data_IF_522172954537
#
_entry.id   IF_522172954537
#
_cell.length_a   1.000
_cell.length_b   1.000
_cell.length_c   1.000
_cell.angle_alpha   90.00
_cell.angle_beta   90.00
_cell.angle_gamma   90.00
#
_symmetry.space_group_name_H-M   'P 1'
#
loop_
_entity.id
_entity.type
_entity.pdbx_description
1 polymer ?
#
# COMPACT_ATOMS: atom_id res chain seq x y z
N UNK A 1 13.19 -13.38 3.82
CA UNK A 1 12.39 -12.44 5.11
C UNK A 1 12.87 -11.62 5.14
N UNK A 2 13.89 -11.06 4.97
CA UNK A 2 14.38 -9.94 4.99
C UNK A 2 13.27 -8.53 4.22
N UNK A 3 13.35 -9.11 3.10
CA UNK A 3 12.44 -8.26 2.08
C UNK A 3 10.63 -8.35 2.50
N UNK A 4 9.90 -8.98 3.54
CA UNK A 4 8.60 -9.14 3.87
C UNK A 4 9.13 -8.36 5.19
N UNK A 5 9.67 -8.08 5.70
CA UNK A 5 10.03 -7.17 7.43
C UNK A 5 9.95 -6.00 6.30
N UNK A 6 10.77 -5.49 5.90
CA UNK A 6 10.73 -4.40 4.87
C UNK A 6 9.54 -3.27 4.46
N UNK A 7 8.88 -4.46 3.59
CA UNK A 7 7.70 -4.30 3.13
C UNK A 7 6.66 -3.87 4.34
N UNK A 8 6.68 -4.86 5.32
CA UNK A 8 5.84 -4.51 6.59
C UNK A 8 5.51 -3.74 7.24
N UNK A 9 6.74 -3.43 7.42
CA UNK A 9 7.34 -2.01 8.45
C UNK A 9 6.96 -0.60 7.47
N UNK A 10 7.32 -0.46 6.33
CA UNK A 10 6.67 0.72 5.52
C UNK A 10 5.17 0.51 4.99
N UNK A 11 4.40 -0.52 4.60
CA UNK A 11 3.49 -0.18 4.79
C UNK A 11 2.58 -0.12 6.25
N UNK A 12 3.15 -0.86 7.66
CA UNK A 12 2.75 -0.51 8.70
C UNK A 12 2.80 1.60 9.17
N UNK A 13 4.13 2.43 8.72
CA UNK A 13 4.63 3.91 8.71
C UNK A 13 3.63 4.49 7.70
N UNK A 14 2.80 3.45 6.47
CA UNK A 14 1.96 4.59 5.84
C UNK A 14 0.78 4.59 6.35
N UNK A 15 0.27 3.06 7.14
CA UNK A 15 -0.97 3.12 7.21
C UNK A 15 -1.43 4.33 8.27
N UNK A 16 -0.27 3.91 9.84
CA UNK A 16 -0.08 4.80 10.41
C UNK A 16 -0.40 6.22 10.41
N UNK A 17 0.46 6.54 9.17
CA UNK A 17 0.42 7.77 8.88
C UNK A 17 -1.02 8.28 8.29
N UNK A 18 -1.67 7.49 7.48
CA UNK A 18 -2.67 7.64 7.33
C UNK A 18 -4.04 8.19 7.86
N UNK A 19 -4.00 7.36 9.47
CA UNK A 19 -4.81 7.25 10.34
C UNK A 19 -4.35 8.14 11.24
N UNK A 20 -2.94 8.73 11.75
CA UNK A 20 -3.14 10.36 11.92
C UNK A 20 -3.63 11.08 11.04
N UNK A 21 -3.18 10.98 9.74
CA UNK A 21 -4.25 12.51 8.95
C UNK A 21 -5.18 12.64 9.10
N UNK A 22 -5.89 11.12 9.38
CA UNK A 22 -7.95 10.92 9.32
C UNK A 22 -8.30 11.50 10.60
N UNK A 23 -7.68 11.37 11.95
CA UNK A 23 -7.72 11.59 12.87
C UNK A 23 -8.18 13.23 12.54
N UNK A 24 -7.60 13.72 11.91
CA UNK A 24 -7.44 14.99 11.97
C UNK A 24 -9.13 16.05 10.64
N UNK A 25 -9.50 15.09 10.06
CA UNK A 25 -10.39 15.33 9.38
C UNK A 25 -11.91 15.02 10.10
N UNK A 26 -12.80 15.98 10.56
CA UNK A 26 -13.93 15.96 11.04
C UNK A 26 -14.92 14.57 10.86
N UNK A 27 -14.88 14.29 9.25
CA UNK A 27 -15.39 13.49 8.70
C UNK A 27 -15.75 12.14 9.20
N UNK A 28 -14.57 11.87 10.55
CA UNK A 28 -14.10 10.03 10.41
C UNK A 28 -14.43 10.05 11.89
N UNK A 29 -15.29 9.80 12.56
CA UNK A 29 -15.77 9.48 13.92
C UNK A 29 -15.93 8.23 14.23
N UNK A 30 -14.62 7.22 14.18
CA UNK A 30 -13.75 6.01 14.57
C UNK A 30 -13.75 5.67 15.96
N UNK A 31 -14.59 5.02 16.78
CA UNK A 31 -14.12 4.50 17.92
C UNK A 31 -13.08 4.01 17.99
N UNK A 32 -12.19 3.87 19.01
CA UNK A 32 -11.00 3.41 19.63
C UNK A 32 -10.72 1.72 18.93
N UNK A 33 -11.91 0.70 18.88
CA UNK A 33 -12.00 -0.32 18.35
C UNK A 33 -11.42 -0.44 16.99
N UNK A 34 -12.39 0.53 16.37
CA UNK A 34 -11.93 1.04 15.18
C UNK A 34 -10.47 1.40 14.46
N UNK A 35 -10.43 2.12 15.21
CA UNK A 35 -8.58 2.61 14.93
C UNK A 35 -7.88 1.45 14.64
N UNK A 36 -8.22 0.57 15.87
CA UNK A 36 -7.12 -0.71 16.15
C UNK A 36 -7.35 -1.64 14.95
N UNK A 37 -8.44 -1.41 14.64
CA UNK A 37 -9.05 -2.65 13.51
C UNK A 37 -8.24 -2.37 12.22
N UNK A 38 -8.54 -1.13 11.78
CA UNK A 38 -8.23 -0.11 10.58
C UNK A 38 -6.31 -0.35 10.63
N UNK A 39 -5.11 0.05 11.31
CA UNK A 39 -4.12 -0.42 11.43
C UNK A 39 -4.07 -2.06 11.37
N UNK A 40 -4.48 -2.85 11.98
CA UNK A 40 -4.10 -4.26 11.56
C UNK A 40 -4.70 -4.63 10.25
N UNK A 41 -5.78 -4.43 9.64
CA UNK A 41 -6.58 -5.21 8.78
C UNK A 41 -5.78 -3.88 7.16
N UNK A 42 -5.37 -3.22 7.80
CA UNK A 42 -4.60 -1.86 6.61
C UNK A 42 -3.23 -2.48 6.65
N UNK A 43 -2.79 -2.77 7.95
CA UNK A 43 -0.98 -2.98 7.26
C UNK A 43 -1.09 -4.12 7.07
N UNK A 44 -1.75 -5.23 6.90
CA UNK A 44 -2.26 -6.72 6.59
C UNK A 44 -2.26 -6.67 5.24
N UNK A 45 -3.24 -5.91 4.59
CA UNK A 45 -3.89 -6.14 3.49
C UNK A 45 -2.99 -5.17 2.32
N UNK A 46 -2.27 -3.98 3.16
CA UNK A 46 -1.33 -3.44 1.98
C UNK A 46 0.68 -4.02 1.87
N UNK A 47 0.41 -5.14 3.28
CA UNK A 47 1.51 -5.60 2.71
C UNK A 47 1.04 -7.14 1.90
N UNK A 48 0.87 -7.64 1.95
CA UNK A 48 0.04 -8.17 1.22
C UNK A 48 0.33 -7.66 -0.33
N UNK A 49 -0.52 -6.86 -0.53
CA UNK A 49 -0.56 -6.18 -1.84
C UNK A 49 0.63 -5.71 -2.08
N UNK A 50 1.11 -4.96 -1.34
CA UNK A 50 2.79 -4.60 -2.10
C UNK A 50 3.59 -6.00 -2.06
N UNK A 51 3.34 -6.93 -1.22
CA UNK A 51 4.21 -8.23 -1.57
C UNK A 51 4.34 -8.72 -3.01
N UNK A 52 2.79 -9.20 -3.27
CA UNK A 52 2.37 -9.24 -4.76
C UNK A 52 2.53 -8.45 -5.95
N UNK A 53 2.44 -7.32 -5.70
CA UNK A 53 3.23 -6.36 -6.27
C UNK A 53 4.73 -6.41 -6.98
N UNK A 54 5.26 -6.44 -5.71
CA UNK A 54 7.02 -6.64 -5.71
C UNK A 54 7.28 -8.24 -6.52
N UNK A 55 6.54 -9.50 -6.17
CA UNK A 55 6.55 -10.56 -6.90
C UNK A 55 6.43 -10.18 -8.39
N UNK A 56 5.14 -9.90 -8.89
CA UNK A 56 5.04 -9.57 -9.97
C UNK A 56 6.19 -8.08 -10.84
N UNK A 57 6.70 -7.50 -10.25
CA UNK A 57 7.62 -6.51 -10.54
C UNK A 57 8.90 -7.60 -11.19
N UNK A 58 9.44 -8.78 -10.25
CA UNK A 58 10.31 -9.58 -10.19
C UNK A 58 10.36 -10.70 -11.51
N UNK A 59 9.19 -10.65 -11.96
CA UNK A 59 8.16 -11.44 -13.17
C UNK A 59 8.64 -10.39 -14.42
N UNK A 60 8.05 -9.48 -14.05
CA UNK A 60 7.74 -8.68 -15.30
C UNK A 60 9.29 -7.85 -15.64
N UNK A 61 9.64 -7.64 -14.57
CA UNK A 61 11.22 -6.46 -14.51
C UNK A 61 12.00 -7.21 -16.12
N UNK A 62 12.09 -6.63 -17.64
CA UNK A 62 13.35 -7.06 -17.90
C UNK A 62 14.56 -7.02 -17.84
N UNK A 63 15.46 -7.49 -18.30
CA UNK A 63 16.64 -7.66 -18.12
C UNK A 63 17.74 -6.50 -18.58
N UNK A 64 17.20 -6.09 -19.95
CA UNK A 64 17.62 -4.55 -20.37
C UNK A 64 16.56 -3.70 -21.03
N UNK A 65 16.77 -2.44 -20.64
CA UNK A 65 16.48 -1.08 -21.03
C UNK A 65 17.10 -0.23 -21.95
N UNK A 66 16.86 -0.33 -23.35
CA UNK A 66 17.33 0.42 -24.16
C UNK A 66 16.46 1.90 -24.18
N UNK A 67 17.40 2.51 -24.13
CA UNK A 67 17.36 4.31 -23.22
C UNK A 67 18.07 5.26 -24.35
N UNK A 68 17.56 5.77 -24.89
CA UNK A 68 17.89 6.99 -25.92
C UNK A 68 18.09 8.57 -25.26
N UNK A 69 18.00 8.51 -24.56
CA UNK A 69 18.80 9.50 -23.34
C UNK A 69 18.50 9.55 -21.53
N UNK A 70 19.42 10.25 -21.01
CA UNK A 70 19.37 10.66 -19.64
C UNK A 70 18.03 10.54 -19.04
N UNK A 71 17.39 11.07 -19.19
CA UNK A 71 15.87 11.46 -18.53
C UNK A 71 14.97 10.21 -19.15
N UNK A 72 14.86 9.60 -20.25
CA UNK A 72 14.42 8.70 -20.62
C UNK A 72 14.67 7.30 -19.48
N UNK A 73 15.87 7.26 -19.28
CA UNK A 73 16.83 6.24 -18.40
C UNK A 73 16.07 6.53 -17.34
N UNK A 74 16.31 8.19 -16.42
CA UNK A 74 15.46 7.55 -15.06
C UNK A 74 13.97 7.48 -14.75
N UNK A 75 13.44 7.72 -15.80
CA UNK A 75 11.91 7.26 -15.67
C UNK A 75 11.66 5.82 -15.47
N UNK A 76 12.32 5.55 -16.99
CA UNK A 76 12.14 3.95 -16.50
C UNK A 76 12.50 3.10 -15.32
N UNK A 77 13.95 3.67 -14.42
CA UNK A 77 14.30 3.80 -13.18
C UNK A 77 13.35 3.68 -11.76
N UNK A 78 13.16 4.67 -11.95
CA UNK A 78 11.89 5.31 -11.44
C UNK A 78 10.81 3.88 -11.29
N UNK A 79 9.91 3.98 -12.44
CA UNK A 79 8.99 3.00 -12.98
C UNK A 79 9.08 1.82 -12.16
N UNK A 80 10.36 0.81 -12.72
CA UNK A 80 10.72 -0.09 -12.79
C UNK A 80 10.95 -0.49 -10.98
N UNK A 81 11.22 0.95 -10.18
CA UNK A 81 11.61 0.70 -8.79
C UNK A 81 10.03 0.81 -7.87
N UNK A 82 9.41 1.66 -8.25
CA UNK A 82 8.25 1.85 -7.44
C UNK A 82 6.56 1.52 -7.81
N UNK A 83 6.68 1.32 -9.13
CA UNK A 83 5.35 1.32 -9.73
C UNK A 83 4.57 0.30 -9.60
N UNK A 84 4.72 -0.94 -9.88
CA UNK A 84 3.75 -2.06 -9.49
C UNK A 84 3.76 -2.70 -8.23
N UNK A 85 4.63 -2.29 -7.09
CA UNK A 85 4.42 -2.52 -5.52
C UNK A 85 3.80 -1.38 -4.95
N UNK A 86 3.24 0.33 -5.92
CA UNK A 86 3.06 0.88 -5.11
C UNK A 86 1.29 0.52 -5.78
N UNK A 87 1.28 0.08 -7.05
CA UNK A 87 -0.31 -0.57 -7.72
C UNK A 87 -0.76 -1.61 -6.73
N UNK A 88 0.18 -2.34 -6.12
CA UNK A 88 -0.43 -3.44 -5.49
C UNK A 88 -0.51 -3.20 -4.17
N UNK A 89 -0.11 -2.06 -3.30
CA UNK A 89 -0.22 -1.48 -2.43
C UNK A 89 -1.78 -0.62 -2.38
N UNK A 90 -1.80 -0.29 -3.55
CA UNK A 90 -3.55 0.71 -3.57
C UNK A 90 -5.00 -0.29 -3.50
N UNK A 91 -4.20 -1.43 -4.17
CA UNK A 91 -5.38 -2.85 -4.43
C UNK A 91 -5.43 -3.20 -3.11
N UNK A 92 -4.69 -3.36 -2.34
CA UNK A 92 -4.81 -3.53 -0.79
C UNK A 92 -5.51 -2.79 -0.30
N UNK A 93 -5.20 -1.47 -0.35
CA UNK A 93 -5.93 -0.71 0.69
C UNK A 93 -6.92 -0.53 -0.14
N UNK A 94 -7.98 -0.60 -1.41
CA UNK A 94 -9.21 -0.93 -1.29
C UNK A 94 -9.33 -1.69 -0.55
N UNK A 95 -8.90 -3.15 -1.04
CA UNK A 95 -9.68 -4.54 -0.10
C UNK A 95 -9.59 -3.83 1.42
N UNK A 96 -8.93 -3.49 2.59
CA UNK A 96 -9.16 -3.02 3.06
C UNK A 96 -10.30 -2.25 3.16
N UNK A 97 -10.41 -1.23 2.62
CA UNK A 97 -11.94 0.22 3.12
C UNK A 97 -13.10 -0.95 2.58
N UNK A 98 -13.26 -1.90 1.76
CA UNK A 98 -14.01 -2.85 1.61
C UNK A 98 -13.89 -3.80 2.55
N UNK A 99 -13.36 -4.25 2.97
CA UNK A 99 -13.00 -5.17 4.33
C UNK A 99 -13.82 -4.14 5.64
N UNK A 100 -13.38 -3.07 6.04
CA UNK A 100 -13.70 -2.41 6.97
C UNK A 100 -15.41 -2.11 6.75
N UNK A 101 -15.72 -1.43 5.99
CA UNK A 101 -17.32 -1.53 5.59
C UNK A 101 -18.01 -2.53 5.26
N UNK A 102 -17.90 -3.73 4.72
CA UNK A 102 -18.48 -5.09 4.49
C UNK A 102 -18.74 -6.26 5.36
N UNK A 103 -17.51 -5.96 6.33
CA UNK A 103 -17.20 -7.46 6.98
C UNK A 103 -17.32 -6.72 8.90
N UNK A 104 -16.53 -5.43 9.22
CA UNK A 104 -16.52 -4.80 10.52
C UNK A 104 -17.79 -4.01 10.40
N UNK A 105 -18.32 -3.66 9.05
CA UNK A 105 -19.50 -2.97 9.45
C UNK A 105 -19.11 -1.32 9.92
N UNK A 106 -18.21 -0.88 9.54
CA UNK A 106 -17.22 0.47 10.09
C UNK A 106 -18.61 1.44 8.68
N UNK A 107 -19.34 1.85 8.34
CA UNK A 107 -19.87 2.69 7.38
C UNK A 107 -19.29 4.28 7.23
N UNK A 108 -18.30 4.65 8.07
CA UNK A 108 -17.48 5.66 8.30
C UNK A 108 -16.27 5.64 7.22
N UNK A 109 -15.89 4.78 6.36
CA UNK A 109 -15.19 4.60 5.22
C UNK A 109 -15.67 5.00 3.60
N UNK A 110 -17.08 5.21 3.77
CA UNK A 110 -18.20 5.45 2.81
C UNK A 110 -17.27 6.72 2.03
#
# INVERSE_FOLDING_TARGET
>A
MDRFIKYLIICFLLVLSMALLTIFKSNVELGFWGWIAFILSGTLFMTIGSFIGGVFLSFVRPDAYFTSGAMDAFYKRIFWSVGPQFIGGLIGFMACEGFMVNVLGFTQFR
#
